data_IF_926194111765
#
_entry.id   IF_926194111765
#
_cell.length_a   1.000
_cell.length_b   1.000
_cell.length_c   1.000
_cell.angle_alpha   90.00
_cell.angle_beta   90.00
_cell.angle_gamma   90.00
#
_symmetry.space_group_name_H-M   'P 1'
#
loop_
_entity.id
_entity.type
_entity.pdbx_description
1 polymer ?
#
# COMPACT_ATOMS: atom_id res chain seq x y z
N UNK A 1 -6.25 5.47 17.23
CA UNK A 1 -5.53 4.30 17.76
C UNK A 1 -4.39 4.05 17.76
N UNK A 2 -3.77 3.77 18.53
CA UNK A 2 -2.34 3.44 18.98
C UNK A 2 -2.10 3.01 17.77
N UNK A 3 -2.03 2.18 16.66
CA UNK A 3 -1.62 1.66 16.00
C UNK A 3 -1.31 2.49 14.87
N UNK A 4 -2.57 3.77 14.45
CA UNK A 4 -1.84 5.02 13.44
C UNK A 4 -1.26 6.30 14.22
N UNK A 5 -0.96 5.81 15.44
CA UNK A 5 0.02 7.05 16.15
C UNK A 5 1.51 6.41 16.19
N UNK A 6 1.62 4.80 15.91
CA UNK A 6 2.93 4.31 15.92
C UNK A 6 3.54 4.46 14.30
N UNK A 7 2.42 4.24 13.59
CA UNK A 7 2.09 4.67 12.14
C UNK A 7 2.75 5.74 12.05
N UNK A 8 1.96 7.37 12.49
CA UNK A 8 2.73 8.51 11.99
C UNK A 8 4.28 8.85 12.75
N UNK A 9 4.57 8.05 13.37
CA UNK A 9 6.01 8.25 14.15
C UNK A 9 7.15 7.69 12.97
N UNK A 10 6.99 6.81 11.77
CA UNK A 10 7.82 6.91 10.88
C UNK A 10 7.70 7.52 10.06
N UNK A 11 6.60 8.52 9.80
CA UNK A 11 6.36 9.57 9.11
C UNK A 11 7.41 10.89 9.61
N UNK A 12 7.03 10.82 10.72
CA UNK A 12 7.76 11.83 11.75
C UNK A 12 9.43 11.76 11.64
N UNK A 13 10.19 10.49 11.26
CA UNK A 13 11.89 10.24 11.50
C UNK A 13 11.81 10.48 9.67
N UNK A 14 10.74 11.40 8.81
CA UNK A 14 11.13 11.75 7.47
C UNK A 14 10.98 10.79 6.55
N UNK A 15 10.37 9.39 6.83
CA UNK A 15 9.92 8.76 5.94
C UNK A 15 8.68 8.85 5.11
N UNK A 16 9.14 8.95 4.00
CA UNK A 16 7.77 8.65 2.83
C UNK A 16 7.04 7.68 2.36
N UNK A 17 5.88 7.91 2.84
CA UNK A 17 4.72 6.66 2.17
C UNK A 17 4.60 6.84 0.41
N UNK A 18 5.53 5.46 0.12
CA UNK A 18 5.44 5.96 -1.26
C UNK A 18 4.48 5.74 -2.12
N UNK A 19 3.33 5.23 -1.79
CA UNK A 19 2.21 4.93 -2.39
C UNK A 19 1.52 6.29 -2.04
N UNK A 20 0.98 6.90 -1.26
CA UNK A 20 0.71 8.22 -1.05
C UNK A 20 1.67 9.19 -1.60
N UNK A 21 2.50 9.37 -1.93
CA UNK A 21 3.39 10.29 -2.87
C UNK A 21 2.79 9.95 -4.43
N UNK A 22 2.46 8.89 -4.74
CA UNK A 22 2.35 8.65 -6.11
C UNK A 22 1.08 8.80 -6.70
N UNK A 23 -0.11 8.54 -5.67
CA UNK A 23 -1.82 8.26 -6.04
C UNK A 23 -2.29 9.22 -4.62
N UNK A 24 -3.37 10.17 -5.06
CA UNK A 24 -4.38 10.64 -3.83
C UNK A 24 -5.86 9.44 -4.14
N UNK A 25 -5.82 8.50 -5.18
CA UNK A 25 -6.56 8.04 -4.84
C UNK A 25 -6.97 6.39 -3.44
N UNK A 26 -7.96 6.50 -3.59
CA UNK A 26 -8.15 4.99 -2.97
C UNK A 26 -7.37 4.08 -3.08
N UNK A 27 -5.73 3.47 -2.51
CA UNK A 27 -5.76 2.29 -3.48
C UNK A 27 -6.07 1.34 -1.88
N UNK A 28 -6.08 0.31 -2.21
CA UNK A 28 -6.61 -0.88 -1.10
C UNK A 28 -5.96 -1.95 -1.27
N UNK A 29 -5.19 -2.12 0.15
CA UNK A 29 -3.98 -4.25 -0.28
C UNK A 29 -4.25 -4.90 0.22
N UNK A 30 -5.36 -4.93 1.08
CA UNK A 30 -6.23 -6.09 1.78
C UNK A 30 -7.57 -6.02 1.91
N UNK A 31 -8.03 -7.13 1.53
CA UNK A 31 -9.77 -7.38 1.59
C UNK A 31 -10.10 -8.87 2.09
N UNK A 32 -11.02 -8.99 3.45
CA UNK A 32 -11.36 -9.74 3.94
C UNK A 32 -11.73 -10.72 3.58
N UNK A 33 -11.98 -12.30 3.58
CA UNK A 33 -12.40 -13.39 2.59
C UNK A 33 -14.21 -13.45 3.56
N UNK A 34 -14.23 -12.73 4.42
CA UNK A 34 -15.83 -12.37 5.20
C UNK A 34 -16.41 -11.64 4.17
N UNK A 35 -18.03 -11.62 4.47
CA UNK A 35 -18.81 -10.52 3.33
C UNK A 35 -18.65 -10.21 1.98
N UNK A 36 -17.87 -11.35 1.47
CA UNK A 36 -18.18 -10.89 -0.03
C UNK A 36 -17.11 -9.53 -0.09
N UNK A 37 -16.56 -8.77 0.97
CA UNK A 37 -15.35 -7.80 0.66
C UNK A 37 -14.63 -7.29 -0.48
N UNK A 38 -13.90 -8.19 -0.95
CA UNK A 38 -13.53 -8.51 -2.68
C UNK A 38 -14.50 -7.71 -3.58
N UNK A 39 -16.01 -8.30 -3.74
CA UNK A 39 -16.49 -8.46 -4.56
C UNK A 39 -17.01 -6.45 -4.47
N UNK A 40 -17.70 -6.51 -3.16
CA UNK A 40 -18.24 -4.84 -2.93
C UNK A 40 -16.33 -4.19 -3.14
N UNK A 41 -15.56 -3.93 -3.42
CA UNK A 41 -14.27 -3.31 -2.96
C UNK A 41 -14.33 -2.67 -1.64
N UNK A 42 -14.85 -3.41 -0.93
CA UNK A 42 -14.51 -2.98 0.73
C UNK A 42 -13.23 -3.38 1.16
N UNK A 43 -12.16 -2.93 0.61
CA UNK A 43 -10.48 -2.94 1.14
C UNK A 43 -10.48 -2.01 2.52
N UNK A 44 -9.15 -2.12 2.76
CA UNK A 44 -7.99 -1.40 3.49
C UNK A 44 -6.91 -1.48 2.76
N UNK A 45 -5.82 -0.59 2.98
CA UNK A 45 -4.51 -0.19 2.84
C UNK A 45 -3.96 -0.28 4.49
N UNK A 46 -3.21 -1.76 4.40
CA UNK A 46 -2.36 -2.26 5.46
C UNK A 46 -0.91 -2.64 5.21
N UNK A 47 -0.48 -2.46 3.87
CA UNK A 47 0.51 -2.51 3.14
C UNK A 47 1.05 -1.27 2.75
N UNK A 48 2.44 -0.64 3.10
CA UNK A 48 3.02 0.23 3.19
C UNK A 48 4.86 -0.01 2.83
N UNK A 49 4.83 0.95 1.94
CA UNK A 49 6.50 1.30 1.63
C UNK A 49 6.87 2.50 1.97
N UNK A 50 7.89 2.36 3.36
CA UNK A 50 7.81 3.49 4.07
C UNK A 50 9.58 3.75 3.48
N UNK A 51 9.50 4.82 2.63
CA UNK A 51 10.40 5.02 2.16
C UNK A 51 11.91 6.20 2.68
N UNK A 52 13.24 6.29 2.45
CA UNK A 52 14.00 7.50 2.89
C UNK A 52 14.06 7.84 1.73
N UNK A 53 14.39 9.86 2.43
CA UNK A 53 14.44 10.45 1.13
C UNK A 53 15.32 10.61 0.21
N UNK A 54 16.25 9.56 0.53
CA UNK A 54 17.12 9.31 -1.05
C UNK A 54 16.50 8.35 -2.05
N UNK A 55 15.58 7.54 -1.45
CA UNK A 55 15.14 6.34 -2.22
C UNK A 55 13.40 7.27 -2.99
N UNK A 56 13.11 8.32 -1.75
CA UNK A 56 11.84 9.00 -2.70
C UNK A 56 12.26 10.06 -3.93
N UNK A 57 13.54 10.46 -3.65
CA UNK A 57 14.07 11.34 -4.87
C UNK A 57 13.93 10.31 -6.42
N UNK A 58 14.12 9.14 -6.27
CA UNK A 58 14.37 8.12 -7.07
C UNK A 58 13.20 7.35 -7.32
N UNK A 59 12.31 7.63 -6.79
CA UNK A 59 11.10 7.07 -7.06
C UNK A 59 9.95 7.80 -8.58
N UNK A 60 10.02 6.34 -9.14
CA UNK A 60 9.19 6.95 -10.82
C UNK A 60 7.91 6.54 -10.29
N UNK A 61 7.17 5.28 -9.50
CA UNK A 61 5.80 4.85 -9.61
C UNK A 61 5.54 3.83 -8.48
N UNK A 62 4.40 3.81 -7.83
CA UNK A 62 3.99 2.32 -7.25
C UNK A 62 2.92 1.78 -7.99
N UNK A 63 3.22 0.46 -7.96
CA UNK A 63 2.21 -0.40 -8.14
C UNK A 63 1.35 -1.18 -7.40
N UNK A 64 -0.05 -0.99 -7.35
CA UNK A 64 -0.98 -2.23 -6.44
C UNK A 64 -1.30 -3.44 -7.19
N UNK A 65 -1.24 -4.46 -7.08
CA UNK A 65 -1.10 -5.50 -8.52
C UNK A 65 -2.50 -6.38 -7.47
N UNK A 66 -3.36 -5.48 -7.66
CA UNK A 66 -4.60 -5.79 -7.19
C UNK A 66 -5.94 -6.86 -8.01
N UNK A 67 -4.91 -7.35 -9.78
CA UNK A 67 -5.50 -8.16 -10.60
C UNK A 67 -5.16 -9.41 -9.73
N UNK A 68 -4.20 -9.76 -8.79
CA UNK A 68 -3.99 -10.57 -8.35
C UNK A 68 -4.74 -11.42 -7.07
N UNK A 69 -5.62 -10.48 -6.77
CA UNK A 69 -6.71 -10.57 -5.73
C UNK A 69 -7.72 -11.43 -6.61
N UNK A 70 -7.78 -11.39 -7.47
CA UNK A 70 -9.17 -11.96 -8.31
C UNK A 70 -8.80 -13.88 -9.18
N UNK A 71 -7.31 -14.26 -8.88
CA UNK A 71 -7.00 -14.92 -9.03
C UNK A 71 -7.83 -16.09 -8.02
N UNK A 72 -7.50 -17.97 -8.68
CA UNK A 72 -8.03 -18.86 -7.94
C UNK A 72 -7.32 -19.22 -6.07
N UNK A 73 -7.68 -19.28 -5.24
CA UNK A 73 -7.32 -19.28 -3.94
C UNK A 73 -5.96 -18.13 -3.78
N UNK A 74 -6.61 -16.93 -3.70
CA UNK A 74 -5.44 -15.79 -3.55
C UNK A 74 -5.20 -15.49 -2.19
N UNK A 75 -3.67 -14.61 -1.91
CA UNK A 75 -4.31 -14.15 -0.59
C UNK A 75 -5.13 -13.01 -0.34
N UNK A 76 -5.64 -13.00 1.19
CA UNK A 76 -6.07 -11.45 1.27
C UNK A 76 -5.19 -10.30 1.23
N UNK A 77 -4.17 -10.19 0.94
CA UNK A 77 -3.48 -9.19 0.71
C UNK A 77 -2.94 -9.15 -1.25
N UNK A 78 -2.85 -7.85 -1.68
CA UNK A 78 -1.96 -7.90 -2.90
C UNK A 78 -0.04 -7.39 -2.90
N UNK A 79 0.39 -7.99 -3.51
CA UNK A 79 1.66 -7.06 -3.50
C UNK A 79 1.57 -5.72 -4.19
N UNK A 80 2.54 -4.94 -3.21
CA UNK A 80 3.14 -3.25 -3.74
C UNK A 80 4.32 -3.30 -4.36
N UNK A 81 4.25 -2.96 -5.38
CA UNK A 81 5.66 -2.36 -5.92
C UNK A 81 6.02 -1.28 -5.79
N UNK A 82 7.43 -0.87 -5.54
CA UNK A 82 7.99 0.26 -5.49
C UNK A 82 9.08 0.38 -7.12
N UNK A 83 8.95 1.32 -7.37
CA UNK A 83 9.96 1.40 -9.28
C UNK A 83 11.25 2.42 -8.48
N UNK A 84 11.95 2.42 -8.95
CA UNK A 84 13.17 3.23 -9.04
C UNK A 84 14.24 3.55 -9.90
N UNK A 85 14.78 4.58 -10.02
CA UNK A 85 15.72 4.95 -10.57
C UNK A 85 16.89 5.04 -10.12
N UNK A 86 17.91 4.41 -10.94
CA UNK A 86 19.65 4.45 -10.55
C UNK A 86 20.61 4.81 -11.67
#
# INVERSE_FOLDING_TARGET
>A
PESLERFRTLTNLGMTDALRATTEDAAYTFWDFQAGAWRRNAGIRIDHLMISPQAADRLEGVTVHKDVRGWDKPSDHVPVEGRFTF
#
